data_IF_337817851097
#
_entry.id   IF_337817851097
#
_cell.length_a   1.000
_cell.length_b   1.000
_cell.length_c   1.000
_cell.angle_alpha   90.00
_cell.angle_beta   90.00
_cell.angle_gamma   90.00
#
_symmetry.space_group_name_H-M   'P 1'
#
loop_
_entity.id
_entity.type
_entity.pdbx_description
1 polymer ?
#
# COMPACT_ATOMS: atom_id res chain seq x y z
N UNK A 1 13.11 -15.11 7.85
CA UNK A 1 11.75 -15.83 8.17
C UNK A 1 11.68 -17.91 7.92
N UNK A 2 11.09 -18.45 9.26
CA UNK A 2 10.67 -19.93 9.08
C UNK A 2 9.53 -19.65 8.55
N UNK A 3 8.69 -18.58 7.76
CA UNK A 3 7.42 -18.65 7.28
C UNK A 3 7.31 -19.96 5.86
N UNK A 4 6.02 -20.85 5.83
CA UNK A 4 5.81 -21.59 4.70
C UNK A 4 4.32 -21.33 4.50
N UNK A 5 3.97 -21.94 3.11
CA UNK A 5 2.13 -22.34 3.20
C UNK A 5 1.69 -23.09 3.80
N UNK A 6 0.35 -22.78 3.93
CA UNK A 6 -0.65 -23.75 4.93
C UNK A 6 -0.12 -25.35 4.15
N UNK A 7 0.17 -26.02 5.05
CA UNK A 7 -0.06 -27.61 4.64
C UNK A 7 -1.09 -28.12 4.28
N UNK A 8 -0.82 -28.60 2.53
CA UNK A 8 -2.43 -29.27 2.14
C UNK A 8 -2.57 -27.83 1.01
N UNK A 9 -2.22 -26.80 1.15
CA UNK A 9 -2.40 -25.35 0.39
C UNK A 9 -1.10 -25.43 -0.72
N UNK A 10 0.01 -25.35 0.33
CA UNK A 10 1.36 -25.27 -0.48
C UNK A 10 1.62 -26.40 -1.61
N UNK A 11 0.91 -27.69 -1.54
CA UNK A 11 1.28 -28.76 -2.57
C UNK A 11 -0.10 -28.77 -3.35
N UNK A 12 -1.14 -28.18 -3.19
CA UNK A 12 -2.39 -28.48 -3.46
C UNK A 12 -2.74 -27.29 -4.95
N UNK A 13 -2.18 -25.95 -4.56
CA UNK A 13 -2.70 -24.78 -4.96
C UNK A 13 -1.51 -23.98 -5.33
N UNK A 14 -0.78 -23.74 -4.35
CA UNK A 14 0.11 -22.79 -4.87
C UNK A 14 1.10 -23.49 -5.50
N UNK A 15 2.14 -24.57 -5.07
CA UNK A 15 3.02 -25.47 -5.61
C UNK A 15 2.43 -25.22 -7.50
N UNK A 16 1.55 -25.83 -8.01
CA UNK A 16 0.90 -26.06 -9.69
C UNK A 16 0.49 -24.57 -10.17
N UNK A 17 0.13 -23.64 -9.04
CA UNK A 17 -0.14 -22.31 -9.32
C UNK A 17 1.74 -21.40 -9.56
N UNK A 18 2.20 -21.64 -8.99
CA UNK A 18 3.91 -20.77 -9.09
C UNK A 18 4.37 -21.59 -9.86
N UNK A 19 4.23 -22.75 -10.17
CA UNK A 19 4.83 -23.49 -11.92
C UNK A 19 3.96 -22.90 -12.30
N UNK A 20 3.06 -22.49 -13.03
CA UNK A 20 2.26 -21.93 -13.74
C UNK A 20 2.85 -20.34 -13.94
N UNK A 21 2.40 -20.05 -13.06
CA UNK A 21 3.35 -17.74 -13.30
C UNK A 21 4.92 -18.36 -13.55
N UNK A 22 5.69 -19.07 -13.16
CA UNK A 22 7.19 -19.31 -13.75
C UNK A 22 6.86 -19.59 -15.21
N UNK A 23 6.09 -20.63 -15.55
CA UNK A 23 5.98 -21.30 -17.08
C UNK A 23 5.56 -20.00 -18.03
N UNK A 24 4.90 -19.19 -17.22
CA UNK A 24 4.49 -17.58 -18.44
C UNK A 24 4.93 -16.53 -18.02
N UNK A 25 6.41 -16.47 -16.95
CA UNK A 25 7.37 -15.40 -16.36
C UNK A 25 6.21 -14.13 -15.93
N UNK A 26 5.12 -14.84 -15.34
CA UNK A 26 4.21 -14.16 -14.81
C UNK A 26 4.46 -13.69 -12.99
N UNK A 27 4.21 -12.57 -12.35
CA UNK A 27 4.26 -12.71 -11.02
C UNK A 27 3.48 -13.32 -10.08
N UNK A 28 3.74 -13.37 -8.83
CA UNK A 28 2.67 -13.92 -7.78
C UNK A 28 2.60 -12.41 -7.16
N UNK A 29 1.33 -12.19 -7.01
CA UNK A 29 0.44 -11.30 -6.95
C UNK A 29 0.09 -11.21 -5.04
N UNK A 30 0.29 -10.42 -3.91
CA UNK A 30 0.17 -10.67 -3.00
C UNK A 30 -0.44 -8.95 -2.25
N UNK A 31 -1.10 -9.36 -1.75
CA UNK A 31 -2.22 -7.97 -1.01
C UNK A 31 -1.45 -7.57 0.66
N UNK A 32 0.21 -7.29 0.74
CA UNK A 32 0.43 -7.61 2.21
C UNK A 32 0.21 -6.40 3.18
N UNK A 33 -1.16 -6.65 3.80
CA UNK A 33 -1.72 -5.26 4.85
C UNK A 33 -0.99 -5.66 6.24
N UNK A 34 -0.05 -4.18 6.54
CA UNK A 34 0.51 -4.39 7.54
C UNK A 34 -0.49 -3.67 8.59
N UNK A 35 -1.77 -3.03 8.58
CA UNK A 35 -3.35 -2.69 8.81
C UNK A 35 -4.01 -4.04 9.61
N UNK A 36 -3.85 -5.06 8.82
CA UNK A 36 -4.68 -6.29 9.59
C UNK A 36 -3.90 -7.23 10.72
N UNK A 37 -2.44 -6.54 10.57
CA UNK A 37 -1.68 -7.83 11.56
C UNK A 37 -0.90 -6.90 12.63
N UNK A 38 -1.35 -5.56 12.92
CA UNK A 38 -0.49 -5.00 14.11
C UNK A 38 -1.11 -5.03 15.21
N UNK A 39 -0.47 -4.48 16.43
CA UNK A 39 -1.26 -4.06 17.75
C UNK A 39 -0.65 -2.38 18.09
N UNK A 40 -0.38 -2.06 18.83
CA UNK A 40 -0.37 -1.09 20.11
C UNK A 40 1.06 -1.09 19.52
N UNK A 41 1.78 -2.09 20.23
CA UNK A 41 3.41 -2.39 20.19
C UNK A 41 3.84 -2.01 19.10
N UNK A 42 3.32 -2.88 17.76
CA UNK A 42 3.86 -2.86 16.80
C UNK A 42 3.54 -1.46 15.81
N UNK A 43 2.82 -0.36 16.10
CA UNK A 43 2.05 0.06 15.30
C UNK A 43 3.35 1.32 14.64
N UNK A 44 4.56 1.63 15.13
CA UNK A 44 5.77 2.09 14.53
C UNK A 44 6.19 1.08 13.68
N UNK A 45 6.27 0.24 14.46
CA UNK A 45 7.22 -1.62 12.92
C UNK A 45 5.84 -1.18 11.75
N UNK A 46 4.22 -0.93 11.88
CA UNK A 46 3.61 -1.15 10.51
C UNK A 46 3.89 0.31 10.08
N UNK A 47 3.98 1.60 10.72
CA UNK A 47 4.07 2.31 10.01
C UNK A 47 5.40 3.36 9.41
N UNK A 48 6.40 2.25 9.58
CA UNK A 48 7.68 2.69 9.21
C UNK A 48 8.03 3.59 9.60
N UNK A 49 7.74 3.56 11.16
CA UNK A 49 8.68 4.80 12.37
C UNK A 49 9.96 3.90 13.02
N UNK A 50 10.38 4.92 13.52
CA UNK A 50 11.99 4.25 14.12
C UNK A 50 10.92 3.65 15.32
N UNK A 51 11.45 1.91 15.31
CA UNK A 51 11.07 0.87 16.25
C UNK A 51 11.99 0.16 16.46
N UNK A 52 12.59 -0.70 17.28
CA UNK A 52 13.40 -1.80 18.08
C UNK A 52 14.25 -2.67 16.85
N UNK A 53 12.84 -2.87 15.67
CA UNK A 53 12.87 -3.77 14.61
C UNK A 53 12.56 -5.25 15.08
N UNK A 54 12.30 -6.14 14.53
CA UNK A 54 11.63 -7.43 14.61
C UNK A 54 13.57 -8.43 14.08
N UNK A 55 13.79 -9.21 14.64
CA UNK A 55 15.02 -9.71 14.76
C UNK A 55 14.58 -11.07 14.57
N UNK A 56 14.71 -12.27 13.19
CA UNK A 56 14.52 -13.17 12.98
C UNK A 56 15.26 -14.56 13.08
N UNK A 57 15.19 -14.84 13.94
CA UNK A 57 15.97 -16.14 14.55
C UNK A 57 16.78 -17.03 13.37
N UNK A 58 15.37 -17.44 12.35
CA UNK A 58 15.98 -18.18 11.55
C UNK A 58 16.98 -17.78 10.57
N UNK A 59 16.53 -16.41 10.13
CA UNK A 59 17.08 -15.93 8.79
C UNK A 59 18.61 -14.94 9.12
N UNK A 60 17.96 -14.85 10.33
CA UNK A 60 19.15 -14.02 11.58
C UNK A 60 19.65 -12.30 10.85
N UNK A 61 18.19 -11.97 9.88
CA UNK A 61 17.55 -10.62 9.67
C UNK A 61 17.13 -10.09 10.68
N UNK A 62 17.39 -8.84 10.75
CA UNK A 62 16.97 -7.11 11.39
C UNK A 62 15.95 -6.96 10.46
N UNK A 63 14.15 -7.11 10.51
CA UNK A 63 13.65 -6.38 9.76
C UNK A 63 12.77 -4.75 10.44
N UNK A 64 13.32 -3.65 10.03
CA UNK A 64 13.04 -2.50 10.58
C UNK A 64 11.48 -2.25 10.50
N UNK A 65 10.26 -2.64 9.40
CA UNK A 65 9.04 -2.50 9.21
C UNK A 65 8.31 -3.62 8.77
N UNK A 66 7.06 -3.61 8.83
CA UNK A 66 6.55 -4.53 8.83
C UNK A 66 5.81 -4.95 7.29
N UNK A 67 6.27 -4.71 6.26
CA UNK A 67 5.95 -4.43 4.95
C UNK A 67 7.33 -5.59 4.67
N UNK A 68 8.23 -5.19 4.90
CA UNK A 68 9.37 -6.14 4.62
C UNK A 68 9.50 -7.18 4.99
N UNK A 69 9.04 -7.50 6.63
CA UNK A 69 8.97 -8.66 6.78
C UNK A 69 7.69 -9.69 6.33
N UNK A 70 6.70 -8.99 6.08
CA UNK A 70 5.71 -9.53 5.27
C UNK A 70 5.82 -10.02 4.28
N UNK A 71 6.81 -9.24 3.23
CA UNK A 71 7.18 -9.76 1.44
C UNK A 71 8.47 -11.16 1.71
N UNK A 72 8.73 -11.08 2.83
CA UNK A 72 10.27 -11.74 3.13
C UNK A 72 9.88 -13.10 3.65
N UNK A 73 8.69 -13.28 4.35
CA UNK A 73 7.83 -14.35 4.54
C UNK A 73 7.32 -15.53 3.46
N UNK A 74 6.48 -14.03 2.70
CA UNK A 74 5.72 -14.82 1.45
C UNK A 74 7.01 -15.54 0.35
N UNK A 75 8.00 -14.57 0.28
CA UNK A 75 9.71 -15.07 -0.40
C UNK A 75 9.96 -16.69 0.18
N UNK A 76 10.35 -16.52 1.72
CA UNK A 76 11.18 -17.88 2.84
C UNK A 76 9.84 -18.84 1.89
N UNK A 77 8.31 -18.73 1.97
CA UNK A 77 7.45 -19.97 1.91
C UNK A 77 7.28 -20.15 0.18
N UNK A 78 7.51 -19.29 -0.89
CA UNK A 78 8.39 -19.51 -2.30
C UNK A 78 9.32 -20.15 -2.36
N UNK A 79 10.45 -20.14 -1.45
CA UNK A 79 11.69 -21.04 -1.68
C UNK A 79 11.82 -22.08 -1.21
N UNK A 80 11.19 -22.16 -0.52
CA UNK A 80 10.42 -23.54 -0.04
C UNK A 80 10.00 -24.78 -0.73
N UNK A 81 9.86 -24.58 -1.91
CA UNK A 81 8.96 -24.76 -3.16
C UNK A 81 9.70 -25.11 -4.30
N UNK A 82 10.88 -23.86 -3.90
CA UNK A 82 11.51 -23.82 -5.47
C UNK A 82 11.42 -22.81 -6.25
N UNK A 83 10.72 -22.26 -5.87
CA UNK A 83 10.30 -21.16 -6.24
C UNK A 83 10.73 -19.61 -6.06
N UNK A 84 12.24 -19.07 -5.69
CA UNK A 84 12.00 -17.97 -5.12
C UNK A 84 12.67 -17.24 -6.62
N UNK A 85 12.80 -17.82 -7.86
CA UNK A 85 12.86 -17.10 -8.78
C UNK A 85 11.87 -16.51 -9.40
N UNK A 86 10.60 -16.53 -9.03
CA UNK A 86 8.92 -15.91 -9.28
C UNK A 86 8.83 -14.70 -8.56
N UNK A 87 8.62 -13.87 -9.36
CA UNK A 87 8.43 -12.35 -9.43
C UNK A 87 7.38 -12.38 -8.43
N UNK A 88 7.29 -10.69 -7.28
CA UNK A 88 6.47 -10.46 -6.41
C UNK A 88 6.30 -9.08 -6.86
N UNK A 89 4.67 -9.16 -6.82
CA UNK A 89 3.73 -7.54 -6.83
C UNK A 89 3.31 -7.74 -5.70
N UNK A 90 3.32 -5.96 -5.16
CA UNK A 90 1.94 -5.70 -4.26
C UNK A 90 1.04 -5.40 -4.96
N UNK A 91 -0.15 -5.84 -4.82
CA UNK A 91 -1.46 -5.49 -5.60
C UNK A 91 -2.33 -5.12 -4.85
N UNK A 92 -2.12 -5.13 -3.32
CA UNK A 92 -3.02 -4.51 -2.25
C UNK A 92 -2.04 -4.04 -1.49
N UNK A 93 -1.76 -2.48 -1.20
CA UNK A 93 -1.64 -2.01 0.20
C UNK A 93 -1.85 -1.06 1.24
N UNK A 94 -2.14 -0.55 1.88
CA UNK A 94 -2.77 0.77 1.95
C UNK A 94 -3.39 1.12 3.84
N UNK A 95 -3.57 1.74 4.20
CA UNK A 95 -4.11 2.33 5.54
C UNK A 95 -5.31 3.30 5.78
N UNK A 96 -6.33 2.77 6.38
CA UNK A 96 -7.54 3.67 6.39
C UNK A 96 -7.51 5.21 6.84
N UNK A 97 -8.19 5.99 6.68
CA UNK A 97 -8.19 7.62 7.11
C UNK A 97 -9.57 7.61 8.16
N UNK A 98 -10.60 6.67 8.67
CA UNK A 98 -11.00 6.46 9.39
C UNK A 98 -11.63 5.48 9.76
N UNK A 99 -12.01 4.49 11.20
CA UNK A 99 -12.20 3.41 11.48
C UNK A 99 -13.16 3.41 12.63
N UNK A 100 -13.26 2.06 13.22
CA UNK A 100 -14.14 2.17 14.33
C UNK A 100 -13.34 2.53 15.64
N UNK A 101 -13.81 2.24 16.86
CA UNK A 101 -13.66 3.16 17.86
C UNK A 101 -11.94 2.01 18.96
N UNK A 102 -12.15 1.09 17.93
CA UNK A 102 -10.94 -0.04 18.35
C UNK A 102 -10.10 0.01 17.55
N UNK A 103 -9.81 0.87 16.49
CA UNK A 103 -9.13 0.72 15.28
C UNK A 103 -8.24 1.38 15.55
N UNK A 104 -6.58 1.27 16.43
CA UNK A 104 -5.62 2.19 16.82
C UNK A 104 -4.78 2.69 15.98
N UNK A 105 -4.76 4.35 15.65
CA UNK A 105 -3.73 4.56 14.67
C UNK A 105 -4.79 4.79 13.80
N UNK A 106 -5.67 4.95 13.21
CA UNK A 106 -6.91 5.03 12.73
C UNK A 106 -7.03 6.40 12.54
N UNK A 107 -6.37 7.60 11.28
CA UNK A 107 -6.83 8.76 11.37
C UNK A 107 -6.28 9.29 9.84
N UNK A 108 -6.65 10.14 9.26
CA UNK A 108 -6.46 11.02 8.16
C UNK A 108 -4.57 11.38 8.27
N UNK A 109 -4.21 11.54 9.26
CA UNK A 109 -2.80 11.82 9.78
C UNK A 109 -1.64 10.94 9.22
N UNK A 110 -2.22 9.94 9.82
CA UNK A 110 -1.55 8.23 10.38
C UNK A 110 -2.05 7.36 8.65
N UNK A 111 -3.27 7.67 8.12
CA UNK A 111 -3.13 6.85 6.65
C UNK A 111 -2.03 7.88 5.63
N UNK A 112 -2.30 8.98 5.76
CA UNK A 112 -0.96 10.01 4.89
C UNK A 112 0.34 9.45 5.55
N UNK A 113 0.90 9.10 6.49
CA UNK A 113 2.21 9.20 6.75
C UNK A 113 2.58 7.21 6.24
N UNK A 114 1.36 6.26 6.45
CA UNK A 114 1.76 5.13 6.11
C UNK A 114 2.13 5.02 4.86
N UNK A 115 1.08 5.69 3.75
CA UNK A 115 0.88 5.86 2.31
C UNK A 115 2.24 6.82 1.78
N UNK A 116 2.80 7.48 2.67
CA UNK A 116 3.81 8.36 1.94
C UNK A 116 5.02 7.80 1.97
N UNK A 117 5.01 6.65 3.39
CA UNK A 117 6.36 6.31 3.84
C UNK A 117 6.29 4.71 3.34
N UNK A 118 5.74 4.16 2.83
CA UNK A 118 5.40 3.12 1.68
C UNK A 118 5.78 3.78 0.38
N UNK A 119 5.15 4.52 -0.30
CA UNK A 119 6.05 5.49 -1.83
C UNK A 119 7.64 5.51 -1.27
N UNK A 120 8.06 5.98 -0.58
CA UNK A 120 9.34 6.21 0.02
C UNK A 120 10.12 5.20 0.39
N UNK A 121 9.04 4.02 0.63
CA UNK A 121 10.09 2.72 0.86
C UNK A 121 10.40 2.04 -0.23
N UNK A 122 9.50 1.85 -0.48
CA UNK A 122 9.46 1.00 -2.05
C UNK A 122 10.44 1.71 -3.52
N UNK A 123 10.54 2.98 -3.81
CA UNK A 123 11.19 3.49 -4.55
C UNK A 123 12.76 4.03 -4.05
N UNK A 124 13.13 3.74 -2.54
CA UNK A 124 14.13 3.34 -2.37
C UNK A 124 15.08 2.80 -3.01
N UNK A 125 14.92 1.80 -3.43
CA UNK A 125 15.23 0.71 -4.74
C UNK A 125 16.27 -0.62 -3.66
N UNK A 126 16.09 -0.11 -2.20
CA UNK A 126 16.91 -1.39 -0.82
C UNK A 126 16.33 -2.88 -1.59
N UNK A 127 15.50 -3.03 -1.67
CA UNK A 127 14.34 -4.27 -1.57
C UNK A 127 14.14 -4.72 0.15
N UNK A 128 14.20 -5.89 0.47
CA UNK A 128 13.89 -6.56 1.71
C UNK A 128 15.62 -7.10 2.15
N UNK A 129 15.02 -7.35 3.36
CA UNK A 129 16.38 -8.49 3.92
C UNK A 129 16.71 -9.89 3.31
N UNK A 130 15.49 -10.28 2.34
CA UNK A 130 16.02 -11.62 1.93
C UNK A 130 15.88 -11.26 0.36
N UNK A 131 15.80 -10.18 0.15
CA UNK A 131 15.69 -9.53 -1.35
C UNK A 131 16.44 -8.12 -1.48
N UNK A 132 17.51 -8.24 -1.34
CA UNK A 132 18.43 -6.76 -1.36
C UNK A 132 17.83 -6.31 -3.07
N UNK A 133 18.20 -5.06 -3.24
CA UNK A 133 18.18 -4.42 -4.52
C UNK A 133 17.21 -5.04 -5.35
N UNK A 134 15.93 -5.56 -4.77
CA UNK A 134 15.10 -6.36 -5.88
C UNK A 134 14.21 -4.87 -5.62
N UNK A 135 13.09 -4.53 -6.60
CA UNK A 135 12.07 -3.44 -7.11
C UNK A 135 10.82 -4.50 -6.85
N UNK A 136 9.85 -3.99 -6.25
CA UNK A 136 8.70 -4.53 -6.09
C UNK A 136 7.53 -3.49 -6.71
N UNK A 137 7.01 -3.80 -7.98
CA UNK A 137 5.84 -3.04 -8.71
C UNK A 137 4.51 -3.16 -7.21
N UNK A 138 3.93 -2.18 -6.84
CA UNK A 138 3.29 -1.87 -6.07
C UNK A 138 1.72 -1.17 -6.11
N UNK A 139 0.97 -1.40 -5.57
CA UNK A 139 -0.49 -0.71 -6.15
C UNK A 139 -0.69 -0.41 -4.46
N UNK A 140 -1.43 0.99 -4.40
CA UNK A 140 -2.03 1.36 -3.43
C UNK A 140 -3.35 1.38 -3.19
N UNK A 141 -3.85 0.43 -2.52
CA UNK A 141 -5.51 0.24 -1.66
C UNK A 141 -5.84 1.63 -1.08
N UNK A 142 -6.49 2.43 -1.57
CA UNK A 142 -7.00 2.11 -2.85
C UNK A 142 -7.57 3.87 -3.41
N UNK A 143 -7.74 4.33 -4.43
CA UNK A 143 -7.88 5.49 -5.22
C UNK A 143 -9.24 6.25 -4.48
N UNK A 144 -10.72 5.65 -4.05
CA UNK A 144 -11.36 6.38 -3.59
C UNK A 144 -11.66 5.53 -2.58
N UNK A 145 -12.48 6.65 -1.18
CA UNK A 145 -13.30 5.59 -0.62
C UNK A 145 -14.65 4.84 -1.21
N UNK A 146 -14.86 4.30 -0.76
CA UNK A 146 -15.96 2.97 -1.15
C UNK A 146 -16.99 2.65 -0.01
N UNK A 147 -17.55 3.54 -0.12
CA UNK A 147 -18.72 4.01 0.58
C UNK A 147 -20.24 2.24 0.66
N UNK A 148 -20.51 1.61 -0.31
CA UNK A 148 -20.84 0.53 0.11
C UNK A 148 -20.25 -0.36 0.49
N UNK A 149 -18.63 -0.62 0.25
CA UNK A 149 -17.80 -1.57 1.58
C UNK A 149 -18.31 -2.23 2.31
N UNK A 150 -18.95 -3.28 2.90
CA UNK A 150 -18.99 -4.03 4.38
C UNK A 150 -18.45 -4.02 5.04
N UNK A 151 -19.05 -4.39 6.61
CA UNK A 151 -17.88 -4.24 7.52
C UNK A 151 -17.44 -3.22 8.41
N UNK A 152 -16.41 -3.20 8.87
CA UNK A 152 -15.76 -2.18 10.27
C UNK A 152 -15.84 -0.89 9.33
N UNK A 153 -15.38 0.22 9.94
CA UNK A 153 -15.65 1.94 9.37
C UNK A 153 -14.40 2.07 8.43
N UNK A 154 -13.57 1.42 8.65
CA UNK A 154 -12.21 1.15 7.80
C UNK A 154 -12.27 0.75 6.69
N UNK A 155 -13.10 -0.08 6.20
CA UNK A 155 -13.35 -0.76 4.75
C UNK A 155 -14.02 0.56 3.89
N UNK A 156 -14.68 1.19 4.22
CA UNK A 156 -15.23 2.28 3.74
C UNK A 156 -14.20 3.72 3.39
N UNK A 157 -12.78 3.23 4.00
CA UNK A 157 -12.02 4.60 3.82
C UNK A 157 -10.69 4.24 3.97
N UNK A 158 -10.12 3.47 2.89
CA UNK A 158 -8.97 3.08 2.58
C UNK A 158 -8.45 4.41 1.61
N UNK A 159 -9.51 5.10 0.65
CA UNK A 159 -8.95 5.81 -0.55
C UNK A 159 -8.06 6.89 -0.48
N UNK A 160 -7.05 7.47 -1.33
CA UNK A 160 -6.33 8.68 -1.02
C UNK A 160 -7.27 9.84 -1.77
N UNK A 161 -8.38 9.75 -2.38
CA UNK A 161 -9.63 10.57 -2.43
C UNK A 161 -10.62 10.19 -2.26
N UNK A 162 -11.71 11.38 -1.82
CA UNK A 162 -13.13 11.18 -2.10
C UNK A 162 -13.68 10.81 -3.13
N UNK A 163 -15.01 10.68 -3.08
CA UNK A 163 -15.70 10.55 -4.30
C UNK A 163 -16.32 11.19 -5.29
N UNK A 164 -15.98 12.76 -4.76
CA UNK A 164 -15.83 14.33 -5.98
C UNK A 164 -14.57 14.70 -6.40
N UNK A 165 -13.58 13.31 -5.97
CA UNK A 165 -11.77 14.01 -7.09
C UNK A 165 -11.62 14.66 -6.02
N UNK A 166 -11.53 15.18 -4.78
CA UNK A 166 -11.47 16.50 -3.35
C UNK A 166 -10.44 14.98 -3.03
N UNK A 167 -8.92 15.02 -2.34
CA UNK A 167 -7.70 14.62 -2.03
C UNK A 167 -8.32 14.39 -0.77
N UNK A 168 -8.44 13.58 0.42
CA UNK A 168 -8.33 13.07 1.54
C UNK A 168 -6.67 13.72 2.32
N UNK A 169 -5.67 13.67 1.71
CA UNK A 169 -4.45 13.61 1.92
C UNK A 169 -3.39 13.57 0.83
N UNK A 170 -2.26 14.58 1.06
CA UNK A 170 -0.96 14.31 -0.55
C UNK A 170 0.06 13.78 0.09
N UNK A 171 0.16 12.57 -0.52
CA UNK A 171 1.37 11.39 -0.33
C UNK A 171 2.79 12.03 -1.14
N UNK A 172 2.64 12.99 -1.96
CA UNK A 172 3.66 13.44 -2.68
C UNK A 172 3.69 12.63 -4.31
N UNK A 173 2.84 12.02 -4.55
CA UNK A 173 2.31 11.66 -5.82
C UNK A 173 1.53 12.76 -7.03
N UNK A 174 0.95 13.41 -6.45
CA UNK A 174 0.36 14.55 -7.37
C UNK A 174 1.10 15.46 -7.82
N UNK A 175 0.64 15.76 -9.31
CA UNK A 175 1.03 16.58 -10.21
C UNK A 175 1.31 17.97 -9.74
N UNK A 176 2.40 18.74 -9.66
CA UNK A 176 2.48 20.14 -9.11
C UNK A 176 1.50 20.92 -9.02
N UNK A 177 0.81 20.33 -10.60
CA UNK A 177 -0.88 21.60 -10.39
C UNK A 177 -1.63 21.46 -9.84
N UNK A 178 -1.84 20.08 -9.23
CA UNK A 178 -2.83 20.26 -8.07
C UNK A 178 -2.57 20.61 -6.94
N UNK A 179 -1.08 20.70 -6.51
CA UNK A 179 -0.84 21.64 -5.28
C UNK A 179 -1.18 23.40 -5.95
N UNK A 180 -1.66 23.84 -6.45
CA UNK A 180 -2.30 24.78 -6.39
C UNK A 180 -3.74 25.27 -6.12
N UNK A 181 -3.84 24.68 -5.96
CA UNK A 181 -6.00 24.13 -5.80
C UNK A 181 -5.89 23.96 -4.67
N UNK A 182 -5.04 23.61 -3.45
CA UNK A 182 -5.55 24.15 -2.44
C UNK A 182 -6.17 25.31 -1.93
N UNK A 183 -7.29 25.55 -1.27
CA UNK A 183 -8.09 26.82 -1.11
C UNK A 183 -7.71 27.87 0.01
N UNK A 184 -6.71 27.17 0.95
CA UNK A 184 -6.38 27.89 2.20
C UNK A 184 -5.02 28.71 2.28
N UNK A 185 -4.48 29.03 0.75
CA UNK A 185 -3.57 30.12 1.00
C UNK A 185 -3.71 31.06 -0.54
N UNK A 186 -4.57 31.17 -1.29
CA UNK A 186 -4.95 32.14 -2.66
C UNK A 186 -5.23 33.79 -2.19
N UNK A 187 -4.43 34.64 -2.29
CA UNK A 187 -4.91 36.00 -2.18
C UNK A 187 -5.74 35.95 -3.23
N UNK A 188 -6.64 36.75 -3.12
CA UNK A 188 -8.21 37.60 -3.63
C UNK A 188 -7.65 37.89 -5.03
N UNK A 189 -8.22 36.58 -5.88
CA UNK A 189 -7.22 36.62 -7.20
C UNK A 189 -8.73 37.87 -8.06
N UNK A 190 -8.75 38.91 -8.92
CA UNK A 190 -9.64 39.54 -9.53
C UNK A 190 -11.09 38.52 -10.21
N UNK A 191 -12.09 38.68 -10.51
CA UNK A 191 -13.58 37.95 -10.56
C UNK A 191 -12.94 36.95 -12.09
N UNK A 192 -13.04 36.10 -12.08
CA UNK A 192 -13.04 35.29 -13.06
C UNK A 192 -14.66 35.33 -13.87
N UNK A 193 -14.45 36.11 -15.28
CA UNK A 193 -15.45 36.21 -16.23
C UNK A 193 -15.23 35.07 -17.14
N UNK A 194 -16.04 34.42 -17.91
CA UNK A 194 -15.99 33.27 -18.37
C UNK A 194 -17.26 33.77 -19.60
N UNK A 195 -16.85 33.95 -20.78
CA UNK A 195 -17.54 33.80 -22.11
C UNK A 195 -18.40 32.18 -22.09
N UNK A 196 -19.84 33.16 -22.69
CA UNK A 196 -20.64 32.41 -23.26
C UNK A 196 -20.97 32.29 -24.14
N UNK A 197 -21.11 31.09 -25.14
CA UNK A 197 -21.43 31.50 -26.21
C UNK A 197 -22.85 32.01 -26.89
N UNK A 198 -22.98 32.99 -27.99
CA UNK A 198 -24.16 33.63 -28.02
C UNK A 198 -25.18 32.86 -28.78
N UNK A 199 -26.52 32.69 -27.76
CA UNK A 199 -27.51 32.42 -28.61
C UNK A 199 -27.47 32.01 -29.91
N UNK A 200 -27.86 30.83 -30.40
CA UNK A 200 -28.15 30.49 -31.66
C UNK A 200 -27.11 29.87 -32.81
N UNK A 201 -25.60 29.88 -31.88
CA UNK A 201 -24.19 29.75 -32.78
C UNK A 201 -24.62 27.53 -32.57
N UNK A 202 -25.17 27.26 -33.53
CA UNK A 202 -24.86 25.74 -34.08
C UNK A 202 -23.75 25.67 -34.39
N UNK A 203 -23.74 23.75 -33.87
CA UNK A 203 -22.47 23.05 -34.03
C UNK A 203 -21.77 22.86 -34.87
#
# INVERSE_FOLDING_TARGET
SSAKFRRGYDTNVLKPLLSFLRSTSSPFVVNPYPFFGYSIETLDFALFRPNPGLFDQHTKLLYTNMLDAQLDSVYSAMDRLGFSDVEIVIGEIGWPSEGDIDQIGVDVATAAEFNKNLVTRVNSGTGTPLMPNRTFETYIFALFNENLKSGPTSERNFGIFRSDLSPIYDIGIFRPTFRSSNPENNPVSPEKRWCVTKAGAET
#
